data_IF_632243138015
#
_entry.id   IF_632243138015
#
_cell.length_a   1.000
_cell.length_b   1.000
_cell.length_c   1.000
_cell.angle_alpha   90.00
_cell.angle_beta   90.00
_cell.angle_gamma   90.00
#
_symmetry.space_group_name_H-M   'P 1'
#
loop_
_entity.id
_entity.type
_entity.pdbx_description
1 polymer ?
#
# COMPACT_ATOMS: atom_id res chain seq x y z
N UNK A 1 3.70 -30.44 -5.34
CA UNK A 1 3.28 -31.54 -4.40
C UNK A 1 2.50 -31.87 -4.38
N UNK A 2 1.95 -33.02 -3.60
CA UNK A 2 0.23 -33.23 -3.19
C UNK A 2 0.32 -32.82 -1.83
N UNK A 3 -0.81 -32.95 -1.27
CA UNK A 3 -1.01 -32.56 -0.24
C UNK A 3 -0.06 -34.08 1.32
N UNK A 4 0.00 -34.56 0.77
CA UNK A 4 0.68 -35.69 1.57
C UNK A 4 2.55 -35.18 1.42
N UNK A 5 2.47 -34.44 0.59
CA UNK A 5 4.16 -33.97 0.42
C UNK A 5 4.54 -34.71 -0.85
N UNK A 6 4.46 -35.84 -1.46
CA UNK A 6 4.31 -36.59 -2.77
C UNK A 6 4.89 -35.70 -3.75
N UNK A 7 5.84 -36.21 -4.58
CA UNK A 7 6.25 -35.52 -6.16
C UNK A 7 5.62 -36.18 -7.28
N UNK A 8 4.69 -35.93 -7.96
CA UNK A 8 4.36 -36.72 -9.00
C UNK A 8 4.88 -35.87 -10.27
N UNK A 9 5.58 -36.63 -11.13
CA UNK A 9 5.99 -35.73 -12.58
C UNK A 9 5.03 -35.29 -13.01
N UNK A 10 5.18 -33.66 -13.75
CA UNK A 10 4.10 -33.18 -14.48
C UNK A 10 4.55 -34.03 -15.84
N UNK A 11 3.04 -33.99 -16.49
CA UNK A 11 2.88 -34.85 -17.77
C UNK A 11 3.97 -34.26 -18.88
N UNK A 12 4.17 -33.13 -18.97
CA UNK A 12 4.72 -32.19 -19.78
C UNK A 12 5.46 -31.11 -18.80
N UNK A 13 7.45 -31.37 -18.67
CA UNK A 13 8.24 -30.70 -18.01
C UNK A 13 7.97 -28.92 -18.77
N UNK A 14 7.64 -28.24 -18.10
CA UNK A 14 7.76 -26.69 -17.85
C UNK A 14 8.96 -25.88 -17.51
N UNK A 15 8.86 -24.58 -18.52
CA UNK A 15 10.08 -23.67 -17.26
C UNK A 15 9.23 -22.87 -17.03
N UNK A 16 8.93 -21.93 -15.60
CA UNK A 16 8.50 -20.86 -15.17
C UNK A 16 9.31 -20.05 -15.08
N UNK A 17 9.87 -18.77 -15.27
CA UNK A 17 10.80 -17.44 -14.74
C UNK A 17 10.30 -16.58 -14.05
N UNK A 18 10.49 -15.67 -13.13
CA UNK A 18 9.79 -14.49 -12.76
C UNK A 18 11.25 -13.50 -12.51
N UNK A 19 10.79 -11.97 -12.65
CA UNK A 19 12.19 -10.88 -12.61
C UNK A 19 11.14 -10.21 -12.31
N UNK A 20 11.25 -9.44 -10.52
CA UNK A 20 10.85 -8.46 -9.89
C UNK A 20 11.07 -7.09 -10.88
N UNK A 21 10.54 -6.39 -11.24
CA UNK A 21 10.27 -5.30 -12.76
C UNK A 21 10.96 -4.01 -11.30
N UNK A 22 10.52 -3.88 -10.43
CA UNK A 22 11.32 -2.72 -9.68
C UNK A 22 12.78 -3.01 -9.18
N UNK A 23 12.98 -4.45 -9.07
CA UNK A 23 14.42 -4.58 -8.47
C UNK A 23 15.28 -4.79 -9.81
N UNK A 24 14.65 -5.18 -11.42
CA UNK A 24 15.41 -4.92 -12.42
C UNK A 24 15.50 -3.26 -13.03
N UNK A 25 14.55 -2.25 -12.48
CA UNK A 25 14.55 -0.73 -12.45
C UNK A 25 15.61 -0.26 -11.52
N UNK A 26 15.89 -0.66 -10.66
CA UNK A 26 16.95 -0.22 -9.71
C UNK A 26 18.08 -0.45 -10.03
N UNK A 27 18.52 -1.83 -10.52
CA UNK A 27 19.67 -1.40 -11.20
C UNK A 27 20.04 -0.78 -12.20
N UNK A 28 19.19 -0.66 -13.31
CA UNK A 28 19.19 -0.06 -14.27
C UNK A 28 19.39 1.54 -14.22
N UNK A 29 18.86 2.13 -13.37
CA UNK A 29 18.39 3.37 -12.83
C UNK A 29 19.82 3.85 -11.85
N UNK A 30 20.40 2.76 -11.67
CA UNK A 30 21.42 2.74 -11.14
C UNK A 30 21.75 3.42 -9.52
N UNK A 31 20.48 3.01 -8.61
CA UNK A 31 19.98 2.78 -7.30
C UNK A 31 20.23 1.90 -6.39
N UNK A 32 20.12 2.27 -5.43
CA UNK A 32 20.35 0.52 -4.32
C UNK A 32 18.95 0.23 -3.79
N UNK A 33 18.08 0.93 -3.81
CA UNK A 33 16.88 0.51 -3.29
C UNK A 33 15.50 0.73 -4.65
N UNK A 34 14.89 -0.29 -4.62
CA UNK A 34 13.42 0.50 -5.05
C UNK A 34 12.84 1.11 -4.73
N UNK A 35 12.93 1.92 -3.95
CA UNK A 35 12.09 3.29 -3.72
C UNK A 35 13.00 4.32 -4.23
N UNK A 36 14.15 4.25 -4.57
CA UNK A 36 14.08 5.41 -5.27
C UNK A 36 14.60 5.22 -6.67
N UNK A 37 13.83 4.18 -7.32
CA UNK A 37 13.62 4.26 -8.48
C UNK A 37 12.19 5.83 -9.00
N UNK A 38 12.20 6.00 -10.07
CA UNK A 38 11.24 6.99 -10.67
C UNK A 38 9.40 6.83 -10.20
N UNK A 39 8.93 5.78 -9.95
CA UNK A 39 7.75 5.40 -9.87
C UNK A 39 7.57 5.74 -8.49
N UNK A 40 8.46 4.93 -7.60
CA UNK A 40 8.72 5.60 -6.15
C UNK A 40 8.99 6.58 -5.78
N UNK A 41 9.67 7.29 -6.35
CA UNK A 41 10.22 8.79 -5.64
C UNK A 41 9.08 9.86 -6.31
N UNK A 42 8.44 9.63 -7.42
CA UNK A 42 7.01 10.25 -7.30
C UNK A 42 5.98 9.73 -6.20
N UNK A 43 5.83 8.77 -6.13
CA UNK A 43 4.42 8.88 -5.00
C UNK A 43 4.63 8.75 -4.01
N UNK A 44 6.64 8.67 -3.65
CA UNK A 44 7.05 9.33 -2.01
C UNK A 44 6.89 10.70 -2.24
N UNK A 45 7.07 11.41 -2.83
CA UNK A 45 7.16 13.01 -2.83
C UNK A 45 5.31 13.44 -2.92
N UNK A 46 4.74 12.83 -3.68
CA UNK A 46 3.48 13.28 -3.08
C UNK A 46 2.72 12.85 -1.84
N UNK A 47 3.04 11.29 -1.23
CA UNK A 47 3.16 10.98 -0.10
C UNK A 47 3.47 12.14 1.12
N UNK A 48 4.64 12.48 0.94
CA UNK A 48 5.20 13.49 1.44
C UNK A 48 4.74 15.24 1.72
N UNK A 49 4.35 15.48 0.12
CA UNK A 49 3.62 16.71 0.02
C UNK A 49 1.71 16.51 0.87
N UNK A 50 1.51 15.64 0.83
CA UNK A 50 0.16 15.03 1.45
C UNK A 50 0.32 14.92 3.07
N UNK A 51 1.65 14.52 3.61
CA UNK A 51 1.50 14.68 5.08
C UNK A 51 2.22 15.56 5.33
N UNK A 52 3.09 16.89 4.80
CA UNK A 52 4.05 17.87 5.26
C UNK A 52 5.37 17.42 5.88
N UNK A 53 5.61 16.13 5.67
CA UNK A 53 6.94 15.74 6.28
C UNK A 53 8.31 16.21 4.95
N UNK A 54 8.92 16.61 5.31
CA UNK A 54 9.91 17.24 4.43
C UNK A 54 11.17 15.76 4.18
N UNK A 55 11.48 15.30 5.73
CA UNK A 55 12.56 14.25 5.07
C UNK A 55 11.67 12.97 4.61
N UNK A 56 12.12 12.67 3.23
CA UNK A 56 11.85 12.30 1.80
C UNK A 56 12.32 10.34 2.49
N UNK A 57 13.48 10.16 3.13
CA UNK A 57 14.02 8.85 3.79
C UNK A 57 13.05 8.36 4.76
N UNK A 58 11.71 8.66 4.81
CA UNK A 58 11.41 8.53 6.40
C UNK A 58 10.08 7.23 5.79
N UNK A 59 10.76 6.14 6.92
CA UNK A 59 10.22 4.79 6.47
C UNK A 59 8.93 4.98 6.40
N UNK A 60 7.80 5.67 6.73
CA UNK A 60 6.18 5.43 6.63
C UNK A 60 6.03 6.47 5.32
N UNK A 61 6.53 7.59 4.60
CA UNK A 61 6.37 7.59 3.37
C UNK A 61 6.54 6.28 2.31
N UNK A 62 7.41 5.70 2.34
CA UNK A 62 7.95 4.40 1.59
C UNK A 62 6.66 3.22 1.72
N UNK A 63 5.99 3.26 3.46
CA UNK A 63 5.31 2.77 3.28
C UNK A 63 3.92 2.94 2.61
N UNK A 64 3.13 4.10 3.17
CA UNK A 64 1.83 4.90 2.36
C UNK A 64 2.44 4.60 0.66
N UNK A 65 3.50 4.89 0.24
CA UNK A 65 3.71 4.99 -1.49
C UNK A 65 3.57 2.86 -1.75
N UNK A 66 4.17 2.55 -0.75
CA UNK A 66 3.64 0.88 -1.40
C UNK A 66 2.40 0.30 -1.41
N UNK A 67 1.72 1.01 -0.11
CA UNK A 67 -0.02 0.57 0.20
C UNK A 67 -0.75 1.03 -0.51
N UNK A 68 -0.50 2.49 -0.96
CA UNK A 68 -1.47 2.80 -2.13
C UNK A 68 -1.45 1.64 -3.60
N UNK A 69 -0.45 1.24 -3.96
CA UNK A 69 -0.60 0.22 -4.92
C UNK A 69 -1.09 -0.83 -4.62
N UNK A 70 -0.90 -1.49 -3.43
CA UNK A 70 -1.41 -2.38 -3.33
C UNK A 70 -3.04 -2.60 -3.05
N UNK A 71 -3.39 -1.38 -2.30
CA UNK A 71 -4.64 -1.04 -2.02
C UNK A 71 -5.82 -0.97 -3.31
N UNK A 72 -5.08 0.09 -4.24
CA UNK A 72 -5.27 -0.01 -5.56
C UNK A 72 -5.75 -0.89 -6.62
N UNK A 73 -4.76 -1.92 -6.63
CA UNK A 73 -5.25 -2.64 -7.83
C UNK A 73 -5.65 -3.92 -7.32
N UNK A 74 -6.47 -3.95 -5.87
CA UNK A 74 -6.70 -5.04 -4.73
C UNK A 74 -8.40 -4.69 -5.27
N UNK A 75 -8.81 -3.27 -5.46
CA UNK A 75 -10.16 -2.93 -5.09
C UNK A 75 -9.94 -3.10 -6.97
N UNK A 76 -9.31 -2.39 -8.16
CA UNK A 76 -9.15 -2.93 -9.05
C UNK A 76 -10.04 -4.03 -9.57
N UNK A 77 -9.45 -5.71 -9.13
CA UNK A 77 -9.81 -6.69 -9.00
C UNK A 77 -10.82 -7.05 -8.38
N UNK A 78 -11.50 -5.87 -7.66
CA UNK A 78 -12.99 -6.42 -7.17
C UNK A 78 -12.98 -6.83 -5.64
N UNK A 79 -11.79 -5.94 -5.33
CA UNK A 79 -11.52 -6.93 -3.53
C UNK A 79 -12.39 -5.44 -2.90
N UNK A 80 -13.41 -5.46 -1.87
CA UNK A 80 -13.90 -4.17 -1.27
C UNK A 80 -13.47 -4.53 0.22
N UNK A 81 -13.13 -3.53 1.05
CA UNK A 81 -12.84 -3.50 2.43
C UNK A 81 -13.71 -4.37 3.33
N UNK A 82 -13.53 -5.24 3.35
CA UNK A 82 -14.48 -6.19 4.89
C UNK A 82 -13.48 -6.54 6.12
N UNK A 83 -14.67 -7.62 6.98
CA UNK A 83 -14.35 -8.05 8.10
C UNK A 83 -13.47 -9.59 7.56
N UNK A 84 -13.42 -10.56 6.63
CA UNK A 84 -12.99 -11.58 6.21
C UNK A 84 -12.69 -11.63 4.74
N UNK A 85 -11.44 -12.99 4.81
CA UNK A 85 -11.16 -13.43 3.51
C UNK A 85 -10.25 -11.94 3.09
N UNK A 86 -10.61 -11.62 1.80
CA UNK A 86 -9.69 -10.69 1.00
C UNK A 86 -9.89 -9.76 2.02
N UNK A 87 -10.97 -8.91 1.35
CA UNK A 87 -11.33 -7.44 2.07
C UNK A 87 -11.03 -7.30 3.79
N UNK A 88 -10.86 -8.38 4.59
CA UNK A 88 -9.82 -8.14 5.67
C UNK A 88 -8.42 -8.12 5.21
N UNK A 89 -7.75 -8.53 4.25
CA UNK A 89 -6.46 -8.37 4.18
C UNK A 89 -6.40 -7.13 3.61
N UNK A 90 -6.91 -6.57 2.30
CA UNK A 90 -7.25 -5.00 2.30
C UNK A 90 -7.22 -3.84 3.06
N UNK A 91 -8.17 -4.50 4.03
CA UNK A 91 -8.78 -3.34 5.04
C UNK A 91 -7.49 -3.24 5.70
N UNK A 92 -6.49 -3.98 6.05
CA UNK A 92 -6.06 -3.92 7.30
C UNK A 92 -4.78 -3.07 6.50
N UNK A 93 -4.42 -3.32 5.16
CA UNK A 93 -3.35 -2.88 4.56
C UNK A 93 -3.80 -1.14 4.67
N UNK A 94 -5.02 -1.30 4.23
CA UNK A 94 -5.17 0.51 3.84
C UNK A 94 -5.19 0.59 5.78
N UNK A 95 -5.49 0.51 6.80
CA UNK A 95 -5.60 0.96 8.16
C UNK A 95 -3.63 1.03 8.56
N UNK A 96 -2.96 0.41 7.69
CA UNK A 96 -1.86 0.29 8.05
C UNK A 96 -0.97 1.56 7.66
N UNK A 97 -1.84 2.16 6.29
CA UNK A 97 -1.14 3.43 5.65
C UNK A 97 -1.70 4.73 6.69
N UNK A 98 -2.80 4.31 7.06
CA UNK A 98 -3.29 5.26 7.64
C UNK A 98 -2.73 5.46 8.92
N UNK A 99 -2.28 4.01 9.97
CA UNK A 99 -1.76 4.88 11.21
C UNK A 99 -0.35 5.52 10.52
N UNK A 100 0.24 5.22 9.53
CA UNK A 100 1.58 5.55 9.26
C UNK A 100 1.37 6.80 9.03
N UNK A 101 0.41 7.67 8.50
CA UNK A 101 -0.34 8.88 8.09
C UNK A 101 -0.04 9.60 9.20
N UNK A 102 -0.77 8.93 10.62
CA UNK A 102 -1.45 9.57 11.59
C UNK A 102 0.04 9.37 12.51
N UNK A 103 1.39 8.53 12.70
CA UNK A 103 2.31 8.85 13.15
C UNK A 103 3.08 9.76 12.55
N UNK A 104 2.72 10.16 11.22
CA UNK A 104 3.21 11.37 10.55
C UNK A 104 2.91 13.19 11.40
N UNK A 105 1.76 12.64 11.85
CA UNK A 105 1.04 13.93 12.40
C UNK A 105 -0.46 14.66 11.41
N UNK A 106 -0.65 13.41 10.22
CA UNK A 106 -2.17 13.44 9.42
C UNK A 106 -2.96 13.44 10.38
N UNK A 107 -4.08 13.90 10.37
CA UNK A 107 -5.92 13.81 10.70
C UNK A 107 -6.84 13.95 9.93
N UNK A 108 -6.59 14.40 8.89
CA UNK A 108 -7.59 14.74 7.81
C UNK A 108 -7.47 13.68 6.65
N UNK A 109 -7.88 13.45 5.78
CA UNK A 109 -8.02 12.15 4.86
C UNK A 109 -6.81 12.27 4.16
N UNK A 110 -6.40 12.02 3.47
CA UNK A 110 -5.52 11.72 2.19
C UNK A 110 -4.94 10.59 1.93
N UNK A 111 -4.69 9.59 2.10
CA UNK A 111 -4.98 8.20 1.33
C UNK A 111 -5.69 7.81 0.10
N UNK A 112 -6.70 8.69 -0.12
CA UNK A 112 -7.57 8.43 -1.74
C UNK A 112 -6.78 9.53 -2.59
N UNK A 113 -6.38 10.71 -2.25
CA UNK A 113 -5.69 11.60 -2.43
C UNK A 113 -4.08 11.11 -3.18
N UNK A 114 -3.91 10.48 -3.01
CA UNK A 114 -2.84 9.45 -3.45
C UNK A 114 -3.12 8.65 -5.04
N UNK A 115 -4.05 8.34 -5.34
CA UNK A 115 -4.91 7.27 -6.79
C UNK A 115 -4.60 8.87 -7.53
N UNK A 116 -5.11 10.16 -7.70
CA UNK A 116 -4.50 10.36 -9.66
C UNK A 116 -3.31 9.99 -9.50
N UNK A 117 -2.03 10.81 -8.44
CA UNK A 117 -0.39 10.39 -9.21
C UNK A 117 -0.14 8.85 -9.18
N UNK A 118 -1.11 7.67 -8.95
CA UNK A 118 -0.70 6.63 -9.10
C UNK A 118 -1.25 5.97 -10.71
N UNK A 119 -2.63 6.76 -10.86
CA UNK A 119 -3.00 6.77 -12.58
C UNK A 119 -1.80 7.21 -12.89
N UNK A 120 -1.69 8.57 -12.93
CA UNK A 120 -0.59 9.17 -14.13
C UNK A 120 0.75 8.56 -13.98
N UNK A 121 1.52 7.26 -12.99
CA UNK A 121 2.41 6.78 -13.11
C UNK A 121 1.91 5.28 -13.89
N UNK A 122 0.99 4.92 -13.49
CA UNK A 122 0.71 3.31 -14.09
C UNK A 122 -0.33 2.68 -14.80
N UNK A 123 -1.50 4.08 -15.37
CA UNK A 123 -2.72 4.15 -16.10
C UNK A 123 -2.26 3.44 -17.54
N UNK A 124 -1.08 4.37 -17.98
CA UNK A 124 -0.68 3.50 -19.64
C UNK A 124 -0.58 2.19 -19.63
N UNK A 125 -0.11 1.18 -18.78
CA UNK A 125 0.69 0.04 -18.47
C UNK A 125 -0.97 -0.70 -18.12
N UNK A 126 -1.63 -0.51 -17.34
CA UNK A 126 -2.57 -0.61 -16.51
C UNK A 126 -4.28 -0.08 -16.62
N UNK A 127 -4.66 0.26 -17.91
CA UNK A 127 -6.05 0.94 -18.29
C UNK A 127 -6.80 0.80 -17.39
N UNK A 128 -7.02 -0.15 -16.67
CA UNK A 128 -8.32 -0.67 -15.77
C UNK A 128 -8.43 -0.03 -14.70
N UNK A 129 -6.71 0.70 -14.54
CA UNK A 129 -7.02 1.47 -12.73
C UNK A 129 -7.53 3.11 -13.39
N UNK A 130 -7.32 3.42 -14.49
CA UNK A 130 -7.54 4.32 -15.24
C UNK A 130 -9.25 4.36 -14.83
N UNK A 131 -9.77 3.18 -15.85
CA UNK A 131 -11.18 3.03 -15.22
C UNK A 131 -12.06 3.19 -14.12
N UNK A 132 -10.86 2.41 -13.20
CA UNK A 132 -11.63 1.92 -11.75
C UNK A 132 -11.06 3.52 -10.90
N UNK A 133 -10.53 4.21 -11.54
CA UNK A 133 -10.06 5.84 -10.35
C UNK A 133 -11.29 6.21 -9.93
N UNK A 134 -12.17 6.00 -9.99
CA UNK A 134 -13.08 6.62 -9.12
C UNK A 134 -13.76 5.71 -8.30
N UNK A 135 -13.71 4.33 -8.00
CA UNK A 135 -14.48 3.18 -7.59
C UNK A 135 -13.46 3.41 -6.56
N UNK A 136 -11.92 3.31 -6.98
CA UNK A 136 -10.91 3.33 -5.83
C UNK A 136 -11.05 4.38 -4.97
N UNK A 137 -10.91 5.36 -5.42
CA UNK A 137 -10.90 6.89 -4.78
C UNK A 137 -11.97 6.75 -3.65
N UNK A 138 -13.25 6.85 -4.00
CA UNK A 138 -14.21 6.45 -2.85
C UNK A 138 -13.86 5.11 -1.72
N UNK A 139 -13.56 3.89 -2.24
CA UNK A 139 -13.35 2.74 -1.57
C UNK A 139 -12.68 3.23 -0.47
N UNK A 140 -11.20 3.72 -0.58
CA UNK A 140 -10.39 4.28 0.05
C UNK A 140 -10.86 5.48 0.95
N UNK A 141 -11.43 6.53 0.38
CA UNK A 141 -11.92 7.43 1.29
C UNK A 141 -13.21 7.19 2.27
N UNK A 142 -13.75 5.95 2.55
CA UNK A 142 -14.70 5.69 3.10
C UNK A 142 -14.09 4.35 4.22
N UNK A 143 -13.55 3.70 3.72
CA UNK A 143 -12.35 3.27 4.66
C UNK A 143 -11.37 4.27 5.81
N UNK A 144 -10.91 5.30 5.29
CA UNK A 144 -10.30 6.00 6.11
C UNK A 144 -11.43 7.08 6.64
N UNK A 145 -12.03 7.14 6.61
CA UNK A 145 -13.08 7.98 7.62
C UNK A 145 -13.79 7.17 8.36
N UNK A 146 -14.14 6.20 8.41
CA UNK A 146 -14.37 5.22 8.97
C UNK A 146 -13.60 4.77 9.98
N UNK A 147 -12.01 4.95 9.81
CA UNK A 147 -11.37 4.47 10.76
C UNK A 147 -10.57 5.35 11.20
N UNK A 148 -10.52 6.98 11.45
CA UNK A 148 -10.21 8.05 11.62
C UNK A 148 -10.97 8.20 12.87
N UNK A 149 -12.52 7.68 12.63
CA UNK A 149 -13.54 7.90 13.98
C UNK A 149 -12.98 6.75 15.46
N UNK A 150 -11.74 5.95 14.68
CA UNK A 150 -11.42 5.18 16.08
C UNK A 150 -10.01 5.20 16.65
N UNK A 151 -9.15 5.50 15.13
CA UNK A 151 -7.64 5.36 15.31
C UNK A 151 -7.51 6.56 16.19
N UNK A 152 -7.69 7.64 16.47
CA UNK A 152 -7.18 8.40 17.87
C UNK A 152 -7.06 7.99 19.16
N UNK A 153 -8.33 7.46 19.46
CA UNK A 153 -8.69 6.69 20.83
C UNK A 153 -7.84 5.81 20.72
N UNK A 154 -7.90 4.90 19.93
CA UNK A 154 -7.03 3.35 20.06
C UNK A 154 -5.77 3.74 20.07
N UNK A 155 -4.97 4.74 19.54
CA UNK A 155 -3.87 5.05 19.40
C UNK A 155 -3.70 5.69 21.31
N UNK A 156 -4.06 6.40 21.49
CA UNK A 156 -4.41 7.05 23.14
C UNK A 156 -4.15 5.94 24.24
N UNK A 157 -4.85 5.10 24.12
CA UNK A 157 -5.17 3.40 24.56
C UNK A 157 -3.88 2.60 24.51
N UNK A 158 -3.62 2.69 23.32
CA UNK A 158 -1.69 1.62 22.98
C UNK A 158 -1.00 2.39 23.46
N UNK A 159 -0.71 3.75 24.11
CA UNK A 159 0.26 4.80 24.14
C UNK A 159 0.36 4.15 25.94
N UNK A 160 -0.79 4.51 26.19
CA UNK A 160 -0.96 4.02 27.87
C UNK A 160 -0.86 2.76 28.37
N UNK A 161 -0.73 1.88 27.39
CA UNK A 161 -0.74 0.44 27.72
C UNK A 161 0.87 0.28 27.64
N UNK A 162 1.45 0.86 26.56
CA UNK A 162 2.73 0.53 26.10
C UNK A 162 3.73 1.22 27.57
N UNK A 163 3.49 2.30 27.92
CA UNK A 163 4.24 3.14 28.17
C UNK A 163 4.23 2.18 29.95
N UNK A 164 3.26 1.62 30.16
CA UNK A 164 2.67 0.93 31.69
C UNK A 164 3.86 -0.32 31.50
N UNK A 165 4.53 -0.90 30.17
CA UNK A 165 4.52 -2.39 30.30
C UNK A 165 6.55 -2.04 29.95
N UNK A 166 6.79 -0.33 30.09
CA UNK A 166 8.17 -0.73 30.05
C UNK A 166 8.56 -0.46 31.55
N UNK A 167 7.56 -0.16 32.58
CA UNK A 167 7.80 -0.33 34.05
C UNK A 167 7.95 -1.52 34.32
#
# INVERSE_FOLDING_TARGET
RQPDGTLVPLPAPCVDTGMGLERLAAILQHVHTNYEIDLFQALIGKASALTGVTDLENKSLRVIADHIRACSFLIVDGVLPSNEGRGYVLRRIIRRALRHGWMLGVRQPFFSKMVPTLVELMGEAYPELVVARETVARALLAEEERFAETLDAGMKIFDDVAARSQE
#
